data_IF_729502829073
#
_entry.id   IF_729502829073
#
_cell.length_a   1.000
_cell.length_b   1.000
_cell.length_c   1.000
_cell.angle_alpha   90.00
_cell.angle_beta   90.00
_cell.angle_gamma   90.00
#
_symmetry.space_group_name_H-M   'P 1'
#
loop_
_entity.id
_entity.type
_entity.pdbx_description
1 polymer ?
#
# COMPACT_ATOMS: atom_id res chain seq x y z
N UNK A 1 -28.16 16.65 -1.25
CA UNK A 1 -28.17 15.24 -1.86
C UNK A 1 -27.01 15.02 -1.96
N UNK A 2 -26.38 13.95 -1.31
CA UNK A 2 -25.29 13.31 -1.67
C UNK A 2 -24.81 12.43 -2.05
N UNK A 3 -24.88 12.72 -4.09
CA UNK A 3 -24.69 11.30 -4.88
C UNK A 3 -23.50 11.05 -4.35
N UNK A 4 -23.40 9.79 -3.31
CA UNK A 4 -22.31 8.76 -3.82
C UNK A 4 -22.74 8.18 -4.73
N UNK A 5 -21.75 8.21 -6.09
CA UNK A 5 -21.77 7.84 -7.32
C UNK A 5 -20.72 6.81 -7.59
N UNK A 6 -21.26 5.33 -7.23
CA UNK A 6 -20.49 4.36 -6.69
C UNK A 6 -19.87 3.99 -8.14
N UNK A 7 -18.44 3.75 -8.29
CA UNK A 7 -17.83 3.75 -9.00
C UNK A 7 -17.31 2.18 -9.59
N UNK A 8 -17.98 1.85 -10.69
CA UNK A 8 -17.40 0.31 -10.70
C UNK A 8 -16.11 0.11 -11.09
N UNK A 9 -15.41 -0.80 -10.11
CA UNK A 9 -14.11 -1.32 -10.06
C UNK A 9 -13.62 -1.75 -11.58
N UNK A 10 -14.51 -2.24 -12.02
CA UNK A 10 -14.15 -3.02 -13.43
C UNK A 10 -14.41 -2.18 -14.73
N UNK A 11 -14.49 -1.01 -14.42
CA UNK A 11 -14.48 0.35 -15.61
C UNK A 11 -12.72 0.38 -15.99
N UNK A 12 -12.69 0.54 -17.50
CA UNK A 12 -11.34 1.05 -17.64
C UNK A 12 -11.24 1.93 -17.24
N UNK A 13 -9.81 2.17 -17.13
CA UNK A 13 -9.23 3.93 -16.44
C UNK A 13 -9.41 4.58 -18.10
N UNK A 14 -9.82 3.80 -19.52
CA UNK A 14 -10.06 4.63 -20.35
C UNK A 14 -11.38 5.29 -19.96
N UNK A 15 -12.41 4.72 -19.69
CA UNK A 15 -14.16 5.07 -19.71
C UNK A 15 -13.83 5.58 -18.34
N UNK A 16 -12.91 5.51 -17.11
CA UNK A 16 -12.86 6.25 -16.02
C UNK A 16 -12.60 7.72 -16.36
N UNK A 17 -11.66 8.10 -17.17
CA UNK A 17 -11.16 9.27 -16.92
C UNK A 17 -11.86 10.00 -17.90
N UNK A 18 -12.79 9.62 -19.01
CA UNK A 18 -14.11 10.07 -19.65
C UNK A 18 -14.84 10.66 -19.19
N UNK A 19 -15.15 9.33 -18.02
CA UNK A 19 -16.49 9.97 -17.45
C UNK A 19 -16.61 10.64 -16.10
N UNK A 20 -15.45 10.58 -15.61
CA UNK A 20 -15.06 11.46 -14.29
C UNK A 20 -13.53 12.32 -14.86
N UNK A 21 -13.61 13.44 -15.47
CA UNK A 21 -12.20 13.93 -15.70
C UNK A 21 -11.07 14.41 -14.96
N UNK A 22 -11.75 14.03 -13.51
CA UNK A 22 -10.98 14.77 -11.91
C UNK A 22 -10.48 13.24 -11.71
N UNK A 23 -10.99 12.40 -11.79
CA UNK A 23 -10.56 11.11 -11.56
C UNK A 23 -8.66 10.90 -11.63
N UNK A 24 -8.06 10.94 -12.75
CA UNK A 24 -6.31 11.15 -12.83
C UNK A 24 -5.65 11.98 -11.61
N UNK A 25 -6.05 13.23 -11.70
CA UNK A 25 -5.98 14.30 -10.29
C UNK A 25 -6.00 13.50 -8.67
N UNK A 26 -7.06 12.93 -8.76
CA UNK A 26 -7.66 12.33 -7.12
C UNK A 26 -6.86 11.10 -7.76
N UNK A 27 -6.40 10.37 -8.42
CA UNK A 27 -5.68 8.81 -8.00
C UNK A 27 -4.22 9.23 -7.92
N UNK A 28 -4.12 10.27 -8.54
CA UNK A 28 -2.71 11.29 -8.04
C UNK A 28 -2.22 11.50 -6.93
N UNK A 29 -3.09 12.25 -6.62
CA UNK A 29 -2.78 13.26 -5.31
C UNK A 29 -3.24 12.38 -4.19
N UNK A 30 -4.36 11.16 -4.14
CA UNK A 30 -4.13 10.71 -2.79
C UNK A 30 -3.77 9.47 -2.92
N UNK A 31 -3.39 8.34 -4.06
CA UNK A 31 -2.97 7.27 -4.07
C UNK A 31 -1.57 7.16 -5.10
N UNK A 32 -0.98 8.29 -5.53
CA UNK A 32 0.14 8.70 -6.07
C UNK A 32 -0.12 7.28 -7.93
N UNK A 33 -1.11 7.21 -8.23
CA UNK A 33 -1.41 6.42 -9.25
C UNK A 33 -1.15 7.45 -10.37
N UNK A 34 -0.23 7.28 -11.53
CA UNK A 34 -0.55 7.87 -12.85
C UNK A 34 0.17 8.98 -12.86
N UNK A 35 0.98 9.28 -12.02
CA UNK A 35 2.13 10.41 -11.97
C UNK A 35 3.63 10.03 -12.18
N UNK A 36 4.07 9.03 -12.31
CA UNK A 36 5.33 8.34 -12.78
C UNK A 36 4.87 7.25 -13.52
N UNK A 37 6.28 6.94 -14.56
CA UNK A 37 6.64 5.74 -15.30
C UNK A 37 6.20 4.45 -15.17
N UNK A 38 6.70 4.17 -13.92
CA UNK A 38 5.99 3.25 -12.78
C UNK A 38 4.83 2.60 -12.12
N UNK A 39 4.15 4.10 -11.99
CA UNK A 39 2.97 3.78 -11.66
C UNK A 39 1.80 4.03 -12.70
N UNK A 40 2.14 4.43 -13.68
CA UNK A 40 1.56 4.52 -15.07
C UNK A 40 0.13 3.12 -15.43
N UNK A 41 -0.50 3.66 -15.69
CA UNK A 41 -1.64 2.65 -16.08
C UNK A 41 -1.43 2.27 -17.58
N UNK A 42 -2.42 1.34 -17.85
CA UNK A 42 -2.92 1.22 -19.64
C UNK A 42 -4.17 1.78 -19.85
N UNK A 43 -4.42 2.47 -20.85
CA UNK A 43 -6.01 2.70 -20.78
C UNK A 43 -7.27 1.58 -20.91
N UNK A 44 -6.97 0.28 -21.30
CA UNK A 44 -7.53 -0.78 -21.36
C UNK A 44 -7.55 -1.24 -19.90
N UNK A 45 -6.44 -1.46 -19.26
CA UNK A 45 -6.62 -1.65 -17.91
C UNK A 45 -7.78 -1.47 -16.84
N UNK A 46 -8.17 -1.93 -15.81
CA UNK A 46 -9.40 -1.79 -14.81
C UNK A 46 -8.47 -1.03 -13.91
N UNK A 47 -9.67 0.14 -13.25
CA UNK A 47 -9.87 0.18 -12.12
C UNK A 47 -9.30 -0.59 -11.02
N UNK A 48 -9.90 -1.60 -10.83
CA UNK A 48 -9.58 -2.78 -9.43
C UNK A 48 -7.97 -3.55 -9.96
N UNK A 49 -7.75 -3.34 -11.31
CA UNK A 49 -6.69 -3.59 -11.92
C UNK A 49 -5.23 -3.16 -11.23
N UNK A 50 -5.51 -1.91 -11.48
CA UNK A 50 -4.06 -0.86 -10.98
C UNK A 50 -4.30 -0.40 -10.02
N UNK A 51 -5.27 -0.92 -8.89
CA UNK A 51 -5.39 -0.88 -7.03
C UNK A 51 -4.94 -2.06 -6.77
N UNK A 52 -4.85 -3.00 -7.65
CA UNK A 52 -4.40 -4.43 -6.80
C UNK A 52 -3.26 -5.02 -6.85
N UNK A 53 -2.64 -3.93 -8.23
CA UNK A 53 -1.06 -4.17 -8.55
C UNK A 53 -0.15 -2.82 -7.28
N UNK A 54 -0.47 -1.78 -7.03
CA UNK A 54 -0.34 -1.28 -5.82
C UNK A 54 -0.77 -1.65 -4.43
N UNK A 55 -1.43 -2.64 -4.28
CA UNK A 55 -1.78 -3.00 -3.10
C UNK A 55 -1.22 -4.68 -2.92
N UNK A 56 -1.13 -5.05 -1.73
CA UNK A 56 -1.01 -6.21 -1.04
C UNK A 56 -2.29 -6.95 -0.29
N UNK A 57 -3.02 -7.75 -0.73
CA UNK A 57 -4.43 -7.72 0.31
C UNK A 57 -3.48 -9.02 1.05
N UNK A 58 -4.22 -8.96 2.78
CA UNK A 58 -3.60 -9.15 4.34
C UNK A 58 -3.70 -11.08 3.80
N UNK A 59 -4.37 -11.65 2.85
CA UNK A 59 -4.55 -12.61 3.03
C UNK A 59 -3.33 -13.82 1.97
N UNK A 60 -3.06 -12.49 1.18
CA UNK A 60 -1.89 -12.66 -0.24
C UNK A 60 -0.60 -12.49 0.21
N UNK A 61 -0.26 -11.76 1.11
CA UNK A 61 0.58 -11.65 2.32
C UNK A 61 0.84 -12.62 3.02
N UNK A 62 0.00 -13.41 3.38
CA UNK A 62 0.07 -14.71 4.36
C UNK A 62 0.36 -15.76 3.99
N UNK A 63 -0.04 -15.85 2.95
CA UNK A 63 0.29 -17.01 2.15
C UNK A 63 1.91 -16.78 1.47
N UNK A 64 2.26 -15.89 1.26
CA UNK A 64 3.42 -16.17 0.60
C UNK A 64 4.54 -15.82 1.60
N UNK A 65 4.57 -15.23 2.79
CA UNK A 65 5.11 -15.37 4.61
C UNK A 65 5.03 -17.13 4.18
N UNK A 66 3.90 -17.59 4.58
CA UNK A 66 4.26 -19.06 4.94
C UNK A 66 4.86 -19.91 3.67
N UNK A 67 4.90 -19.69 2.81
CA UNK A 67 5.35 -20.32 1.63
C UNK A 67 7.53 -20.10 1.38
N UNK A 68 7.74 -19.12 2.43
CA UNK A 68 9.05 -18.72 2.92
C UNK A 68 9.81 -17.59 1.84
N UNK A 69 8.82 -16.75 0.99
CA UNK A 69 9.27 -16.22 -0.09
C UNK A 69 9.86 -14.69 1.00
N UNK A 70 11.16 -14.02 0.23
CA UNK A 70 11.49 -13.06 1.40
C UNK A 70 11.19 -11.71 0.94
N UNK A 71 10.41 -11.32 1.89
CA UNK A 71 9.67 -10.16 2.14
C UNK A 71 10.07 -9.39 2.90
N UNK A 72 10.37 -8.12 2.69
CA UNK A 72 11.06 -7.06 3.62
C UNK A 72 8.79 -6.60 4.39
N UNK A 73 9.21 -6.64 5.32
CA UNK A 73 8.26 -5.91 5.96
C UNK A 73 8.50 -4.86 6.45
N UNK A 74 7.59 -3.66 6.36
CA UNK A 74 8.18 -2.07 6.92
C UNK A 74 6.85 -1.52 7.30
N UNK A 75 6.80 -1.00 8.63
CA UNK A 75 6.02 -0.32 9.72
C UNK A 75 6.08 1.06 9.65
N UNK A 76 5.08 1.98 8.88
CA UNK A 76 5.35 3.28 9.06
C UNK A 76 4.57 3.80 9.77
N UNK A 77 4.31 3.42 10.86
CA UNK A 77 3.21 3.84 12.39
C UNK A 77 4.49 4.39 13.40
N UNK A 78 3.89 4.99 14.55
CA UNK A 78 4.52 5.27 15.58
C UNK A 78 5.33 4.45 16.28
N UNK A 79 6.64 4.88 16.93
CA UNK A 79 7.70 3.28 17.88
C UNK A 79 6.33 3.00 19.26
N UNK A 80 5.44 4.04 19.43
CA UNK A 80 4.65 3.79 20.49
C UNK A 80 3.62 2.78 20.22
N UNK A 81 2.75 2.54 18.71
CA UNK A 81 2.55 1.53 17.84
C UNK A 81 3.02 0.10 17.81
N UNK A 82 4.23 0.20 16.92
CA UNK A 82 5.10 -0.44 16.98
C UNK A 82 5.47 -1.38 17.92
N UNK A 83 6.25 -0.99 19.20
CA UNK A 83 6.40 -1.84 20.21
C UNK A 83 4.82 -2.51 21.02
N UNK A 84 3.64 -1.55 20.82
CA UNK A 84 2.50 -2.20 21.49
C UNK A 84 2.52 -3.61 20.79
N UNK A 85 1.82 -3.23 19.35
CA UNK A 85 1.66 -4.64 18.09
C UNK A 85 2.35 -4.29 16.92
N UNK A 86 2.70 -5.50 16.63
CA UNK A 86 3.28 -5.70 15.22
C UNK A 86 3.08 -6.57 14.18
N UNK A 87 3.12 -6.42 12.70
CA UNK A 87 3.15 -7.87 12.22
C UNK A 87 4.70 -8.51 12.67
N UNK A 88 4.65 -10.14 12.17
CA UNK A 88 5.62 -10.98 12.74
C UNK A 88 6.98 -10.46 11.69
N UNK A 89 8.14 -9.98 12.08
CA UNK A 89 9.58 -9.76 11.23
C UNK A 89 9.45 -8.46 10.98
N UNK A 90 8.80 -8.05 10.78
CA UNK A 90 8.29 -6.33 10.58
C UNK A 90 9.92 -5.11 11.71
N UNK A 91 10.03 -4.32 10.36
CA UNK A 91 11.29 -3.23 11.14
C UNK A 91 10.41 -1.87 10.90
N UNK A 92 10.45 -1.49 11.89
CA UNK A 92 9.80 0.03 12.27
C UNK A 92 10.63 0.91 10.96
N UNK A 93 10.02 1.73 10.37
CA UNK A 93 10.42 2.69 9.00
C UNK A 93 11.30 3.97 9.92
N UNK A 94 12.46 3.80 10.04
CA UNK A 94 13.01 4.99 10.96
C UNK A 94 13.93 5.60 9.62
N UNK A 95 14.40 6.81 9.32
CA UNK A 95 15.31 7.89 8.72
C UNK A 95 16.43 6.80 8.62
N UNK A 96 17.34 6.01 9.31
CA UNK A 96 18.73 5.47 9.30
C UNK A 96 18.51 4.43 8.24
N UNK A 97 17.23 3.60 8.85
CA UNK A 97 16.26 2.15 7.31
C UNK A 97 16.05 2.48 6.39
N UNK A 98 15.66 4.02 6.14
CA UNK A 98 15.47 4.76 4.86
C UNK A 98 16.30 4.57 4.03
N UNK A 99 17.34 4.77 4.74
CA UNK A 99 18.85 5.46 3.70
C UNK A 99 19.60 4.16 3.85
N UNK A 100 19.41 2.91 4.60
CA UNK A 100 20.17 1.60 4.64
C UNK A 100 20.06 1.22 2.98
N UNK A 101 18.28 1.17 3.08
CA UNK A 101 17.78 0.42 1.79
C UNK A 101 18.07 1.43 0.52
N UNK A 102 18.22 2.63 0.55
CA UNK A 102 18.26 3.18 -0.62
C UNK A 102 19.38 2.86 -0.69
N UNK A 103 20.54 2.99 -0.47
CA UNK A 103 21.34 2.84 -0.03
C UNK A 103 22.03 0.94 -1.00
N UNK A 104 21.79 0.17 0.24
CA UNK A 104 22.45 -1.14 -0.27
C UNK A 104 20.99 -1.88 -0.36
N UNK A 105 20.18 -1.39 -0.88
CA UNK A 105 18.68 -1.95 -0.52
C UNK A 105 18.71 -3.05 -2.10
N UNK A 106 18.55 -4.12 -2.28
CA UNK A 106 18.08 -4.89 -3.74
C UNK A 106 16.25 -4.05 -3.94
N UNK A 107 16.75 -3.49 -5.27
CA UNK A 107 15.44 -2.56 -6.40
C UNK A 107 14.46 -4.08 -6.41
N UNK A 108 14.97 -5.50 -6.35
CA UNK A 108 13.98 -6.17 -7.06
C UNK A 108 13.17 -6.85 -6.15
N UNK A 109 13.89 -6.68 -4.69
CA UNK A 109 13.03 -7.68 -3.44
C UNK A 109 11.74 -6.87 -3.55
N UNK A 110 10.61 -7.82 -3.09
CA UNK A 110 9.81 -7.10 -2.26
C UNK A 110 9.45 -6.75 -0.80
N UNK A 111 9.15 -5.26 -0.92
CA UNK A 111 9.12 -4.97 0.11
C UNK A 111 7.26 -4.09 0.34
N UNK A 112 6.83 -4.71 1.57
CA UNK A 112 5.31 -4.27 1.55
C UNK A 112 5.66 -3.59 3.18
N UNK A 113 5.11 -2.42 3.01
CA UNK A 113 4.65 -1.26 3.63
C UNK A 113 3.45 -1.66 4.48
N UNK A 114 2.94 -1.28 5.69
CA UNK A 114 2.12 -0.95 6.65
C UNK A 114 1.61 0.04 7.32
N UNK A 115 0.36 0.78 7.50
CA UNK A 115 0.70 1.44 8.89
C UNK A 115 -1.09 1.04 9.70
N UNK A 116 -1.76 1.57 9.84
CA UNK A 116 -2.70 1.49 10.60
C UNK A 116 -4.25 0.59 9.72
N UNK A 117 -4.11 1.79 8.66
CA UNK A 117 -5.35 1.47 7.80
C UNK A 117 -5.25 1.47 6.55
N UNK A 118 -4.15 1.63 6.21
CA UNK A 118 -3.80 1.67 4.72
C UNK A 118 -3.09 3.02 4.09
N UNK A 119 -3.34 3.93 4.90
CA UNK A 119 -3.34 5.30 4.15
C UNK A 119 -2.45 5.88 3.82
N UNK A 120 -1.35 6.25 5.08
CA UNK A 120 0.04 6.58 5.01
C UNK A 120 1.02 5.40 4.20
N UNK A 121 1.00 4.27 4.65
CA UNK A 121 1.56 3.11 3.70
C UNK A 121 1.61 3.10 2.06
N UNK A 122 0.84 4.04 1.77
CA UNK A 122 1.24 3.91 0.18
C UNK A 122 1.49 5.24 -0.88
N UNK A 123 1.73 6.42 0.31
CA UNK A 123 2.88 7.13 0.20
C UNK A 123 3.91 7.41 0.12
N UNK A 124 4.40 6.40 0.95
CA UNK A 124 5.86 5.62 1.26
C UNK A 124 6.24 4.70 0.54
N UNK A 125 4.74 4.08 -0.26
CA UNK A 125 5.69 3.10 -1.48
C UNK A 125 5.82 3.60 -2.36
N UNK A 126 4.74 4.62 -2.83
CA UNK A 126 5.04 6.11 -4.23
C UNK A 126 6.36 6.03 -4.04
N UNK A 127 7.10 6.87 -3.14
CA UNK A 127 8.17 7.07 -2.95
C UNK A 127 9.44 6.32 -2.93
N UNK A 128 9.51 4.91 -2.66
CA UNK A 128 10.51 3.68 -3.11
C UNK A 128 9.95 3.54 -4.37
N UNK A 129 8.99 3.19 -5.03
CA UNK A 129 8.61 3.34 -6.48
C UNK A 129 9.27 4.53 -6.96
N UNK A 130 9.56 5.97 -6.48
CA UNK A 130 9.91 6.79 -7.39
C UNK A 130 11.38 6.47 -7.15
N UNK A 131 12.19 6.28 -6.10
CA UNK A 131 13.65 5.54 -6.34
C UNK A 131 13.95 4.42 -7.03
N UNK A 132 13.04 3.97 -7.77
CA UNK A 132 13.72 2.62 -8.65
C UNK A 132 13.58 1.17 -7.91
N UNK A 133 12.76 1.45 -6.69
CA UNK A 133 12.70 -0.69 -6.52
C UNK A 133 10.89 -0.42 -7.16
N UNK A 134 11.25 -2.02 -7.77
CA UNK A 134 10.51 -2.02 -8.74
C UNK A 134 9.42 -3.09 -7.79
N UNK A 135 9.19 -3.46 -6.56
CA UNK A 135 8.13 -4.44 -6.08
C UNK A 135 8.02 -4.22 -5.10
N UNK A 136 7.71 -2.71 -4.77
CA UNK A 136 7.29 -2.25 -3.53
C UNK A 136 5.74 -2.15 -3.72
N UNK A 137 5.01 -2.42 -2.33
CA UNK A 137 3.20 -2.83 -2.19
C UNK A 137 2.96 -2.20 -0.97
N UNK A 138 1.84 -1.51 -0.89
CA UNK A 138 1.20 -0.93 0.68
C UNK A 138 0.32 -2.54 0.92
N UNK A 139 -0.02 -2.60 2.14
CA UNK A 139 -0.80 -3.70 2.85
C UNK A 139 -2.22 -2.94 2.77
N UNK A 140 -3.21 -3.59 2.06
CA UNK A 140 -4.64 -3.27 1.84
C UNK A 140 -4.76 -3.15 3.77
N UNK A 141 -5.81 -2.27 3.78
CA UNK A 141 -6.47 -1.61 5.00
C UNK A 141 -5.66 -1.91 6.39
N UNK A 142 -4.13 -1.97 6.48
CA UNK A 142 -2.70 -2.07 7.03
C UNK A 142 -2.65 -3.34 8.03
N UNK A 143 -2.33 -2.87 9.09
CA UNK A 143 -2.60 -3.79 10.83
C UNK A 143 -4.18 -4.26 11.03
N UNK A 144 -4.88 -3.18 10.49
CA UNK A 144 -6.28 -3.30 11.38
C UNK A 144 -7.05 -4.60 10.30
N UNK A 145 -6.73 -4.10 8.94
CA UNK A 145 -7.27 -5.43 8.26
C UNK A 145 -6.44 -6.75 8.50
N UNK A 146 -5.30 -6.79 8.74
CA UNK A 146 -4.12 -8.42 8.88
C UNK A 146 -5.08 -8.73 9.93
N UNK A 147 -5.35 -7.95 11.33
CA UNK A 147 -6.10 -8.20 12.57
C UNK A 147 -6.98 -9.09 12.40
N UNK A 148 -7.99 -8.41 11.50
CA UNK A 148 -9.30 -9.06 11.35
C UNK A 148 -9.24 -10.18 9.99
N UNK A 149 -8.51 -10.56 9.60
CA UNK A 149 -8.85 -10.99 8.05
C UNK A 149 -7.77 -12.12 8.17
N UNK A 150 -6.89 -12.00 9.10
CA UNK A 150 -5.76 -13.14 8.94
C UNK A 150 -5.02 -13.74 10.31
N UNK A 151 -4.99 -12.62 11.71
CA UNK A 151 -4.56 -12.97 12.91
C UNK A 151 -5.60 -12.25 13.72
N UNK A 152 -6.55 -12.72 14.25
CA UNK A 152 -7.78 -11.96 15.00
C UNK A 152 -7.17 -11.79 16.58
N UNK A 153 -5.91 -12.60 16.82
CA UNK A 153 -4.81 -12.43 18.07
C UNK A 153 -4.53 -11.68 18.02
N UNK A 154 -4.03 -10.56 17.21
CA UNK A 154 -3.35 -9.02 17.11
C UNK A 154 -4.21 -7.73 17.75
N UNK A 155 -4.40 -7.42 18.63
CA UNK A 155 -5.28 -6.21 19.22
C UNK A 155 -5.66 -5.51 17.96
N UNK A 156 -6.75 -4.64 17.92
CA UNK A 156 -7.23 -4.06 17.37
C UNK A 156 -7.49 -2.26 17.99
N UNK A 157 -6.90 -1.64 17.05
CA UNK A 157 -7.31 -0.32 18.33
C UNK A 157 -7.52 0.83 17.45
N UNK A 158 -8.07 1.88 17.60
CA UNK A 158 -8.85 3.34 17.33
C UNK A 158 -7.67 4.38 17.18
N UNK A 159 -7.27 4.92 16.29
CA UNK A 159 -6.42 6.18 16.70
C UNK A 159 -7.42 7.40 16.69
N UNK A 160 -7.46 7.92 17.84
CA UNK A 160 -8.26 9.64 17.56
C UNK A 160 -7.61 10.20 16.94
N UNK A 161 -8.26 10.48 15.78
CA UNK A 161 -8.02 11.41 15.55
C UNK A 161 -8.16 12.44 16.45
N UNK A 162 -7.23 13.64 16.66
CA UNK A 162 -6.88 14.96 17.12
C UNK A 162 -6.97 16.04 15.69
#
# INVERSE_FOLDING_TARGET
MNFTATIDPNITMKELLVQFPGAQRALFRKYHIGGCASCGFSPEETLAGVCARNENQPQELAERIAAGEPIYLLDVRTREEFEAVKLPDARLFTQELMQEILSNGSRTNLFVIYDHTGARSMDAAAYFQGHGFENVKSLRGGIDAWSAEVDPSLPRYHVEQT
#
